data_IF_710320721868
#
_entry.id   IF_710320721868
#
_cell.length_a   1.000
_cell.length_b   1.000
_cell.length_c   1.000
_cell.angle_alpha   90.00
_cell.angle_beta   90.00
_cell.angle_gamma   90.00
#
_symmetry.space_group_name_H-M   'P 1'
#
loop_
_entity.id
_entity.type
_entity.pdbx_description
1 polymer ?
#
# COMPACT_ATOMS: atom_id res chain seq x y z
N UNK A 1 -11.64 -9.81 11.16
CA UNK A 1 -10.56 -8.68 10.03
C UNK A 1 -11.24 -7.53 11.26
N UNK A 2 -12.53 -6.74 11.20
CA UNK A 2 -12.43 -5.52 11.67
C UNK A 2 -12.26 -5.58 13.00
N UNK A 3 -12.30 -6.39 14.36
CA UNK A 3 -12.23 -6.82 15.23
C UNK A 3 -10.81 -6.54 15.48
N UNK A 4 -9.98 -6.89 14.55
CA UNK A 4 -8.43 -7.57 14.47
C UNK A 4 -8.14 -5.87 14.41
N UNK A 5 -8.30 -4.66 13.55
CA UNK A 5 -7.47 -3.66 13.17
C UNK A 5 -8.95 -2.48 14.20
N UNK A 6 -9.60 -2.64 15.16
CA UNK A 6 -10.17 -1.74 15.48
C UNK A 6 -9.29 -0.73 16.54
N UNK A 7 -8.70 -1.49 17.02
CA UNK A 7 -7.88 -0.65 18.48
C UNK A 7 -6.65 0.06 17.67
N UNK A 8 -6.01 -0.04 16.26
CA UNK A 8 -5.25 1.21 15.60
C UNK A 8 -6.26 1.85 15.12
N UNK A 9 -7.35 2.11 14.41
CA UNK A 9 -7.99 3.07 14.28
C UNK A 9 -8.12 3.91 14.96
N UNK A 10 -7.86 4.19 15.97
CA UNK A 10 -7.53 5.09 17.47
C UNK A 10 -6.54 5.84 17.00
N UNK A 11 -5.52 4.70 16.34
CA UNK A 11 -4.02 4.86 17.03
C UNK A 11 -3.50 5.92 15.50
N UNK A 12 -3.71 5.08 14.49
CA UNK A 12 -3.08 5.66 12.99
C UNK A 12 -4.07 7.13 12.55
N UNK A 13 -3.22 7.61 11.39
CA UNK A 13 -4.02 8.79 10.55
C UNK A 13 -4.33 8.31 9.45
N UNK A 14 -4.18 7.01 8.89
CA UNK A 14 -4.87 6.59 7.74
C UNK A 14 -4.43 5.37 8.03
N UNK A 15 -4.87 4.81 6.31
CA UNK A 15 -5.51 3.27 6.33
C UNK A 15 -4.60 3.04 4.81
N UNK A 16 -3.55 1.91 4.94
CA UNK A 16 -3.52 1.85 3.42
C UNK A 16 -3.59 0.03 3.07
N UNK A 17 -4.74 0.00 2.17
CA UNK A 17 -4.95 -0.97 1.72
C UNK A 17 -3.95 -1.89 0.72
N UNK A 18 -3.35 -2.95 0.99
CA UNK A 18 -2.45 -3.44 -0.46
C UNK A 18 -1.86 -4.75 -0.18
N UNK A 19 -1.66 -5.23 -1.24
CA UNK A 19 -1.27 -7.24 -0.82
C UNK A 19 -2.70 -7.59 -1.99
N UNK A 20 -3.05 -8.67 -2.53
CA UNK A 20 -3.19 -9.20 -3.29
C UNK A 20 -4.24 -8.00 -4.48
N UNK A 21 -5.15 -8.27 -5.27
CA UNK A 21 -5.41 -7.28 -5.43
C UNK A 21 -7.05 -6.81 -4.70
N UNK A 22 -7.06 -5.54 -4.13
CA UNK A 22 -7.98 -5.78 -3.31
C UNK A 22 -9.38 -6.07 -4.28
N UNK A 23 -9.35 -5.19 -5.24
CA UNK A 23 -10.63 -5.03 -6.38
C UNK A 23 -10.98 -6.41 -6.79
N UNK A 24 -10.87 -7.28 -6.75
CA UNK A 24 -10.76 -8.77 -7.22
C UNK A 24 -11.78 -9.33 -5.59
N UNK A 25 -12.20 -8.80 -4.67
CA UNK A 25 -12.60 -9.25 -3.39
C UNK A 25 -13.69 -7.81 -2.72
N UNK A 26 -14.25 -7.33 -3.82
CA UNK A 26 -15.42 -5.78 -3.63
C UNK A 26 -16.16 -5.87 -2.51
N UNK A 27 -17.09 -7.23 -2.25
CA UNK A 27 -17.80 -7.71 -1.45
C UNK A 27 -16.87 -7.00 -0.14
N UNK A 28 -16.32 -8.06 0.39
CA UNK A 28 -15.49 -7.74 1.48
C UNK A 28 -14.43 -6.15 1.72
N UNK A 29 -13.98 -6.00 0.79
CA UNK A 29 -13.42 -4.29 0.63
C UNK A 29 -14.91 -3.70 0.84
N UNK A 30 -15.61 -3.77 0.21
CA UNK A 30 -17.11 -2.89 0.53
C UNK A 30 -17.23 -2.88 2.03
N UNK A 31 -17.38 -4.00 2.81
CA UNK A 31 -17.59 -3.97 4.35
C UNK A 31 -16.94 -3.41 4.78
N UNK A 32 -15.65 -4.00 5.03
CA UNK A 32 -14.13 -3.37 5.20
C UNK A 32 -14.29 -1.43 5.55
N UNK A 33 -14.11 -1.21 4.01
CA UNK A 33 -14.10 0.39 3.73
C UNK A 33 -15.27 1.31 4.47
N UNK A 34 -16.88 0.69 4.54
CA UNK A 34 -17.72 1.14 5.61
C UNK A 34 -17.55 1.08 6.93
N UNK A 35 -17.23 -0.36 7.23
CA UNK A 35 -16.73 -0.28 8.68
C UNK A 35 -15.94 1.06 8.78
N UNK A 36 -14.35 1.36 8.05
CA UNK A 36 -14.10 1.93 8.79
C UNK A 36 -14.34 3.55 8.69
N UNK A 37 -15.23 3.60 7.45
CA UNK A 37 -15.81 5.32 7.96
C UNK A 37 -16.75 5.46 8.94
N UNK A 38 -17.58 3.98 9.57
CA UNK A 38 -18.09 4.33 10.76
C UNK A 38 -17.35 4.56 12.30
N UNK A 39 -16.34 3.62 12.27
CA UNK A 39 -15.39 3.82 13.13
C UNK A 39 -14.53 5.16 13.26
N UNK A 40 -14.22 5.45 12.23
CA UNK A 40 -12.94 6.55 11.76
C UNK A 40 -12.84 7.86 10.94
N UNK A 41 -12.46 8.62 11.05
CA UNK A 41 -12.39 9.51 10.06
C UNK A 41 -11.28 9.73 9.05
N UNK A 42 -10.26 7.92 9.85
CA UNK A 42 -8.59 8.47 8.86
C UNK A 42 -8.74 8.34 7.27
N UNK A 43 -7.48 8.84 6.83
CA UNK A 43 -7.47 8.39 5.52
C UNK A 43 -7.02 7.04 5.08
N UNK A 44 -7.97 6.64 3.50
CA UNK A 44 -7.64 5.19 2.87
C UNK A 44 -6.94 5.84 1.95
N UNK A 45 -5.84 4.95 1.46
CA UNK A 45 -5.04 4.69 0.58
C UNK A 45 -4.90 3.28 0.15
N UNK A 46 -5.67 3.08 -0.99
CA UNK A 46 -5.46 1.56 -1.79
C UNK A 46 -4.60 1.71 -3.52
N UNK A 47 -3.38 0.38 -2.62
CA UNK A 47 -2.80 0.25 -3.95
C UNK A 47 -3.53 -0.77 -4.73
N UNK A 48 -3.49 -0.56 -6.12
CA UNK A 48 -3.93 -1.60 -6.96
C UNK A 48 -3.35 -2.02 -8.59
N UNK A 49 -3.37 -3.00 -9.15
CA UNK A 49 -2.93 -3.59 -10.30
C UNK A 49 -4.08 -3.02 -11.26
N UNK A 50 -4.87 -2.77 -11.42
CA UNK A 50 -5.97 -2.38 -12.64
C UNK A 50 -5.78 -0.65 -12.61
N UNK A 51 -6.54 -0.54 -14.17
CA UNK A 51 -6.44 0.86 -14.16
C UNK A 51 -7.19 1.55 -13.55
N UNK A 52 -6.93 2.85 -13.20
CA UNK A 52 -7.62 3.82 -12.41
C UNK A 52 -9.61 4.18 -13.53
N UNK A 53 -9.34 3.96 -14.92
CA UNK A 53 -10.55 4.03 -15.38
C UNK A 53 -11.79 2.71 -14.75
N UNK A 54 -10.72 1.48 -14.68
CA UNK A 54 -11.85 0.50 -14.74
C UNK A 54 -12.07 0.86 -12.55
N UNK A 55 -11.59 1.52 -11.64
CA UNK A 55 -11.71 1.27 -10.38
C UNK A 55 -12.57 2.95 -10.31
N UNK A 56 -12.14 4.15 -10.89
CA UNK A 56 -13.34 5.11 -11.03
C UNK A 56 -15.08 4.40 -11.18
N UNK A 57 -15.03 3.45 -11.85
CA UNK A 57 -16.16 2.79 -11.92
C UNK A 57 -16.99 2.07 -10.82
N UNK A 58 -16.01 1.31 -9.72
CA UNK A 58 -16.26 0.74 -8.22
C UNK A 58 -17.41 1.59 -7.46
N UNK A 59 -18.19 1.25 -6.82
CA UNK A 59 -19.12 1.79 -5.84
C UNK A 59 -18.32 2.35 -5.36
N UNK A 60 -17.97 2.11 -4.46
CA UNK A 60 -16.75 2.25 -3.32
C UNK A 60 -15.98 3.24 -3.53
N UNK A 61 -15.68 4.21 -4.89
CA UNK A 61 -14.92 4.76 -5.32
C UNK A 61 -16.06 6.05 -5.32
N UNK A 62 -17.05 5.65 -6.45
CA UNK A 62 -17.82 6.74 -6.56
C UNK A 62 -18.58 6.96 -5.14
N UNK A 63 -18.64 6.00 -4.17
CA UNK A 63 -19.28 6.70 -2.53
C UNK A 63 -18.02 7.33 -1.63
N UNK A 64 -16.96 7.61 -2.36
CA UNK A 64 -15.86 8.32 -1.58
C UNK A 64 -15.55 7.61 -0.40
N UNK A 65 -15.62 6.33 -0.38
CA UNK A 65 -14.67 5.45 0.69
C UNK A 65 -13.58 5.13 0.82
N UNK A 66 -12.75 5.80 -0.96
CA UNK A 66 -11.39 5.68 -0.70
C UNK A 66 -10.79 7.06 -0.70
N UNK A 67 -9.96 7.73 -0.33
CA UNK A 67 -9.64 8.94 -0.53
C UNK A 67 -8.24 9.02 -1.60
N UNK A 68 -7.15 8.24 -1.49
CA UNK A 68 -6.70 7.65 -2.80
C UNK A 68 -6.22 6.77 -3.20
N UNK A 69 -6.06 6.40 -4.49
CA UNK A 69 -5.88 5.59 -5.03
C UNK A 69 -3.99 5.62 -5.77
N UNK A 70 -3.28 4.26 -5.53
CA UNK A 70 -2.01 4.11 -6.20
C UNK A 70 -2.69 3.40 -7.60
N UNK A 71 -3.23 3.60 -8.53
CA UNK A 71 -3.45 2.58 -10.03
C UNK A 71 -2.65 2.08 -10.46
N UNK A 72 -2.67 0.85 -11.64
CA UNK A 72 -2.05 0.30 -12.72
C UNK A 72 -0.86 -0.21 -12.55
N UNK A 73 -1.00 -1.47 -12.81
CA UNK A 73 0.27 -2.62 -13.14
C UNK A 73 1.60 -1.69 -12.98
N UNK A 74 2.41 -2.67 -11.76
CA UNK A 74 3.88 -2.63 -11.94
C UNK A 74 4.54 -2.73 -12.62
N UNK A 75 4.97 -1.71 -13.17
CA UNK A 75 6.38 -1.96 -14.60
C UNK A 75 7.92 -1.77 -14.00
N UNK A 76 8.31 -3.18 -13.94
CA UNK A 76 9.69 -3.35 -13.50
C UNK A 76 10.44 -2.45 -14.70
N UNK A 77 10.20 -2.16 -15.93
CA UNK A 77 11.58 -1.85 -16.79
C UNK A 77 11.57 -0.20 -16.54
N UNK A 78 10.25 0.35 -16.25
CA UNK A 78 10.06 2.14 -15.49
C UNK A 78 10.80 2.67 -14.27
N UNK A 79 10.79 3.83 -13.93
CA UNK A 79 11.86 4.17 -13.10
C UNK A 79 10.87 4.24 -11.52
N UNK A 80 11.29 4.29 -10.29
CA UNK A 80 10.87 4.30 -9.47
C UNK A 80 11.15 5.74 -8.86
N UNK A 81 10.80 6.83 -9.29
CA UNK A 81 11.20 8.21 -8.53
C UNK A 81 10.31 8.27 -7.65
N UNK A 82 9.39 8.05 -7.03
CA UNK A 82 7.76 8.61 -6.53
C UNK A 82 8.03 8.19 -5.33
N UNK A 83 7.64 9.05 -4.56
CA UNK A 83 7.75 8.72 -3.25
C UNK A 83 6.83 7.18 -2.75
N UNK A 84 5.27 7.25 -3.06
CA UNK A 84 4.00 6.48 -3.05
C UNK A 84 4.22 5.22 -4.58
N UNK A 85 5.11 5.32 -5.13
CA UNK A 85 4.76 4.76 -6.02
C UNK A 85 5.74 3.33 -6.48
N UNK A 86 5.19 2.10 -6.96
CA UNK A 86 6.46 1.41 -7.00
C UNK A 86 7.50 1.19 -8.33
N UNK A 87 6.60 1.97 -9.40
CA UNK A 87 6.97 2.92 -10.56
C UNK A 87 6.31 3.46 -10.93
N UNK A 88 7.21 4.29 -11.78
CA UNK A 88 6.56 5.70 -12.24
C UNK A 88 5.53 5.66 -12.99
N UNK A 89 4.85 4.76 -14.06
CA UNK A 89 3.78 4.00 -14.78
C UNK A 89 2.73 4.54 -13.73
N UNK A 90 2.86 4.03 -12.53
CA UNK A 90 1.65 4.25 -11.69
C UNK A 90 0.85 5.47 -11.33
N UNK A 91 -0.12 5.47 -11.21
CA UNK A 91 -1.02 7.03 -11.18
C UNK A 91 -1.30 7.17 -9.79
N UNK A 92 -1.21 8.15 -9.37
CA UNK A 92 -1.48 8.61 -7.74
C UNK A 92 -2.98 9.72 -8.22
N UNK A 93 -4.11 8.95 -7.47
CA UNK A 93 -5.24 9.80 -7.74
C UNK A 93 -5.87 10.16 -6.01
N UNK A 94 -6.04 11.37 -6.15
CA UNK A 94 -6.28 11.79 -4.48
C UNK A 94 -8.31 12.27 -5.01
N UNK A 95 -9.68 11.35 -4.38
CA UNK A 95 -10.22 10.95 -4.78
C UNK A 95 -11.35 12.18 -4.49
N UNK A 96 -11.28 12.33 -2.63
CA UNK A 96 -11.76 13.33 -1.90
C UNK A 96 -11.17 13.88 -1.55
N UNK A 97 -12.27 15.10 -0.54
CA UNK A 97 -11.06 16.21 0.19
C UNK A 97 -10.24 15.90 0.63
N UNK A 98 -10.51 14.99 1.61
CA UNK A 98 -9.48 14.13 2.36
C UNK A 98 -8.47 13.63 1.65
N UNK A 99 -8.45 13.23 0.51
CA UNK A 99 -7.27 12.20 -0.08
C UNK A 99 -6.52 13.70 -0.40
N UNK A 100 -7.10 15.01 -0.94
CA UNK A 100 -6.03 15.88 -1.57
C UNK A 100 -5.49 16.70 -0.01
N UNK A 101 -6.32 16.75 0.90
CA UNK A 101 -5.07 17.23 2.42
C UNK A 101 -4.17 16.47 2.63
N UNK A 102 -4.11 15.13 2.66
CA UNK A 102 -3.00 14.12 3.27
C UNK A 102 -2.85 13.64 2.27
N UNK A 103 -2.51 13.42 0.71
CA UNK A 103 -2.00 12.71 -0.21
C UNK A 103 -1.57 13.97 -1.29
N UNK A 104 -2.12 14.88 -1.35
CA UNK A 104 -1.82 15.88 -2.79
C UNK A 104 -0.06 16.56 -2.74
N UNK A 105 0.33 16.39 -1.33
CA UNK A 105 1.55 17.05 -1.81
C UNK A 105 2.52 15.55 -1.43
N UNK A 106 2.22 14.36 -1.54
CA UNK A 106 3.15 13.16 -1.39
C UNK A 106 3.38 12.72 -2.99
N UNK A 107 2.57 13.59 -3.94
CA UNK A 107 2.90 12.75 -5.45
C UNK A 107 4.30 13.74 -5.68
N UNK A 108 5.15 13.62 -5.39
CA UNK A 108 6.59 13.88 -5.23
C UNK A 108 7.78 13.07 -5.50
N UNK A 109 8.93 13.44 -5.87
CA UNK A 109 10.46 12.48 -5.94
C UNK A 109 10.43 11.67 -4.41
N UNK A 110 10.53 11.01 -4.41
CA UNK A 110 11.21 10.20 -3.58
C UNK A 110 12.65 10.44 -3.17
N UNK A 111 12.85 10.84 -1.77
CA UNK A 111 14.26 11.38 -1.20
C UNK A 111 14.70 9.85 -0.41
N UNK A 112 15.64 9.81 0.31
CA UNK A 112 16.50 8.59 0.83
C UNK A 112 16.27 8.61 2.38
N UNK A 113 15.76 9.83 2.84
CA UNK A 113 14.22 9.62 3.84
C UNK A 113 13.15 8.97 3.68
N UNK A 114 13.05 9.12 3.15
CA UNK A 114 11.41 7.92 1.97
C UNK A 114 11.45 6.65 2.07
N UNK A 115 12.58 6.04 1.97
CA UNK A 115 13.38 4.16 1.60
C UNK A 115 13.54 3.71 3.06
N UNK A 116 12.56 4.23 3.80
CA UNK A 116 12.65 3.09 5.37
C UNK A 116 11.81 1.98 4.93
N UNK A 117 11.55 0.50 5.23
CA UNK A 117 11.03 -0.41 5.66
C UNK A 117 10.52 -0.31 7.07
N UNK A 118 9.49 -0.95 7.48
CA UNK A 118 8.82 -0.78 8.81
C UNK A 118 9.03 -2.45 8.91
N UNK A 119 9.53 -2.71 9.91
CA UNK A 119 9.78 -4.59 9.98
C UNK A 119 8.87 -4.89 11.87
N UNK A 120 7.93 -5.60 11.38
CA UNK A 120 7.31 -6.53 12.30
C UNK A 120 7.43 -7.70 12.45
N UNK A 121 7.55 -8.85 13.96
CA UNK A 121 8.03 -9.84 14.13
C UNK A 121 7.09 -10.69 14.73
N UNK A 122 6.46 -11.84 13.69
CA UNK A 122 4.92 -12.37 14.05
C UNK A 122 5.53 -13.70 15.44
N UNK A 123 4.78 -13.93 16.22
CA UNK A 123 5.09 -15.18 17.30
C UNK A 123 5.86 -16.29 16.84
N UNK A 124 5.99 -16.81 15.60
CA UNK A 124 6.59 -17.89 14.74
C UNK A 124 7.47 -17.74 14.11
N UNK A 125 8.48 -16.52 14.74
CA UNK A 125 9.42 -15.83 13.80
C UNK A 125 9.40 -15.06 12.65
N UNK A 126 8.04 -15.51 11.88
CA UNK A 126 7.46 -14.79 10.67
C UNK A 126 8.13 -12.96 10.88
N UNK A 127 8.69 -12.51 9.89
CA UNK A 127 8.63 -11.10 9.60
C UNK A 127 8.22 -10.56 8.38
N UNK A 128 7.57 -9.47 8.91
CA UNK A 128 6.57 -8.22 7.80
C UNK A 128 7.42 -7.80 7.70
N UNK A 129 7.50 -6.93 6.59
CA UNK A 129 8.10 -6.19 5.83
C UNK A 129 7.44 -4.44 5.13
N UNK A 130 7.15 -3.89 5.52
CA UNK A 130 5.82 -2.62 5.19
C UNK A 130 6.78 -1.57 4.50
N UNK A 131 6.10 -1.24 3.37
CA UNK A 131 7.25 -0.40 2.69
C UNK A 131 7.28 -0.63 0.82
N UNK A 132 7.49 0.74 0.45
CA UNK A 132 8.08 0.55 -0.90
C UNK A 132 9.98 0.72 -1.19
N UNK A 133 10.65 -0.62 -1.29
CA UNK A 133 11.84 -0.80 -0.85
C UNK A 133 12.22 -0.12 -2.56
N UNK A 134 13.52 -0.04 -2.67
CA UNK A 134 14.53 0.66 -3.59
C UNK A 134 15.18 -1.06 -4.51
N UNK A 135 14.98 -0.66 -5.83
CA UNK A 135 15.61 -1.42 -6.64
C UNK A 135 16.59 -2.32 -5.77
N UNK A 136 16.57 -3.52 -5.80
CA UNK A 136 17.64 -4.30 -5.01
C UNK A 136 17.94 -4.60 -3.88
N UNK A 137 17.12 -3.90 -3.23
CA UNK A 137 17.09 -3.72 -1.66
C UNK A 137 16.70 -4.91 -1.08
N UNK A 138 15.93 -5.76 -1.56
CA UNK A 138 15.67 -7.10 -0.97
C UNK A 138 16.66 -8.16 -1.32
N UNK A 139 17.12 -8.14 -2.52
CA UNK A 139 18.71 -8.68 -2.82
C UNK A 139 19.43 -8.73 -2.23
N UNK A 140 19.59 -7.55 -1.89
CA UNK A 140 20.68 -7.23 -0.45
C UNK A 140 20.80 -7.36 0.83
N UNK A 141 19.09 -7.66 1.20
CA UNK A 141 18.87 -7.93 2.75
C UNK A 141 19.34 -9.14 2.48
N UNK A 142 18.62 -10.59 1.58
CA UNK A 142 18.63 -11.93 1.49
C UNK A 142 20.35 -12.01 1.17
N UNK A 143 21.09 -11.30 0.85
CA UNK A 143 22.25 -11.40 0.53
C UNK A 143 22.91 -11.20 2.04
N UNK A 144 23.01 -10.09 2.74
CA UNK A 144 23.14 -9.83 4.44
C UNK A 144 23.02 -11.10 5.03
N UNK A 145 21.59 -11.70 5.29
CA UNK A 145 21.67 -12.79 5.98
C UNK A 145 21.96 -13.79 5.65
N UNK A 146 22.02 -14.24 4.79
CA UNK A 146 22.72 -15.34 3.59
C UNK A 146 24.23 -15.87 4.37
N UNK A 147 24.68 -14.69 4.36
CA UNK A 147 25.90 -14.64 4.81
C UNK A 147 26.53 -14.67 6.19
N UNK A 148 25.18 -14.48 7.02
CA UNK A 148 24.90 -14.54 8.51
C UNK A 148 24.39 -16.34 9.16
N UNK A 149 24.44 -16.88 7.91
CA UNK A 149 23.65 -18.11 7.99
C UNK A 149 22.56 -18.46 8.57
N UNK A 150 21.59 -17.22 7.96
CA UNK A 150 20.32 -17.15 8.05
C UNK A 150 19.67 -17.57 6.61
N UNK A 151 18.92 -18.58 6.28
CA UNK A 151 17.69 -18.82 5.14
C UNK A 151 17.19 -17.69 4.92
N UNK A 152 16.55 -16.46 3.82
CA UNK A 152 15.35 -15.98 3.82
C UNK A 152 14.77 -16.33 2.47
N UNK A 153 13.76 -16.87 2.26
CA UNK A 153 12.98 -16.99 0.94
C UNK A 153 11.85 -16.09 1.00
N UNK A 154 11.87 -15.01 0.35
CA UNK A 154 10.91 -13.81 -0.12
C UNK A 154 10.01 -14.43 -0.93
N UNK A 155 8.61 -14.24 -0.72
CA UNK A 155 7.45 -14.17 -1.78
C UNK A 155 7.47 -12.92 -2.45
N UNK A 156 8.24 -12.51 -3.51
CA UNK A 156 8.08 -10.92 -4.52
C UNK A 156 6.98 -11.52 -4.96
N UNK A 157 5.86 -10.91 -5.75
CA UNK A 157 5.15 -10.87 -6.55
C UNK A 157 6.03 -10.95 -8.12
N UNK A 158 5.80 -12.49 -8.78
CA UNK A 158 6.32 -12.24 -10.19
C UNK A 158 5.46 -11.91 -11.15
N UNK A 159 5.90 -10.76 -11.84
CA UNK A 159 6.08 -10.05 -13.31
C UNK A 159 5.69 -11.06 -14.34
#
# INVERSE_FOLDING_TARGET
MLEAIRPWLHECDGITISGGEPFEQLEALEQLLHAIRQLSGVSVLIYSGLPLEELASCNVVKQGLVDCLISDPFDVSMGQTKYLRGSDNQRMTCLTALGHEVFGSLDRHATDADRRLDVMFGGDGEVWLAGIPSRGDMARLQLILENRGTYLRTTEARS
#
